data_IF_008473565015
#
_entry.id   IF_008473565015
#
_cell.length_a   1.000
_cell.length_b   1.000
_cell.length_c   1.000
_cell.angle_alpha   90.00
_cell.angle_beta   90.00
_cell.angle_gamma   90.00
#
_symmetry.space_group_name_H-M   'P 1'
#
loop_
_entity.id
_entity.type
_entity.pdbx_description
1 polymer ?
#
# COMPACT_ATOMS: atom_id res chain seq x y z
N UNK A 1 5.23 28.88 -40.75
CA UNK A 1 6.29 28.48 -39.93
C UNK A 1 6.32 28.74 -38.39
N UNK A 2 6.15 28.42 -37.58
CA UNK A 2 6.15 28.45 -36.09
C UNK A 2 7.49 27.62 -35.11
N UNK A 3 8.81 28.25 -35.31
CA UNK A 3 9.76 27.66 -34.43
C UNK A 3 9.78 26.99 -33.14
N UNK A 4 10.00 25.60 -33.24
CA UNK A 4 10.19 24.75 -31.84
C UNK A 4 11.11 25.45 -31.46
N UNK A 5 11.47 25.10 -29.84
CA UNK A 5 12.31 26.15 -29.24
C UNK A 5 12.91 24.21 -28.49
N UNK A 6 13.95 24.28 -29.02
CA UNK A 6 14.90 22.29 -28.06
C UNK A 6 15.43 23.13 -27.10
N UNK A 7 14.62 22.46 -25.85
CA UNK A 7 15.65 22.53 -24.59
C UNK A 7 16.72 21.09 -24.53
N UNK A 8 17.69 21.99 -24.96
CA UNK A 8 18.68 20.81 -24.70
C UNK A 8 18.96 20.75 -23.14
N UNK A 9 18.87 19.60 -22.48
CA UNK A 9 19.06 18.28 -21.47
C UNK A 9 20.30 18.48 -21.57
N UNK A 10 21.33 18.94 -20.73
CA UNK A 10 22.78 19.09 -20.86
C UNK A 10 23.04 18.09 -19.60
N UNK A 11 23.28 16.84 -19.48
CA UNK A 11 23.49 15.81 -19.05
C UNK A 11 25.29 15.67 -18.85
N UNK A 12 25.27 16.29 -17.37
CA UNK A 12 27.01 16.13 -16.93
C UNK A 12 27.31 14.30 -16.65
N UNK A 13 27.57 14.03 -17.88
CA UNK A 13 28.71 12.50 -17.69
C UNK A 13 30.10 12.99 -17.21
N UNK A 14 29.70 12.48 -15.64
CA UNK A 14 30.53 12.39 -14.81
C UNK A 14 31.47 11.35 -15.53
N UNK A 15 32.86 12.09 -16.21
CA UNK A 15 33.77 10.88 -16.27
C UNK A 15 34.70 10.53 -15.15
N UNK A 16 34.50 9.20 -14.59
CA UNK A 16 35.62 8.41 -13.99
C UNK A 16 37.12 8.42 -14.29
N UNK A 17 37.81 9.25 -14.15
CA UNK A 17 39.00 9.63 -13.99
C UNK A 17 39.63 8.94 -13.14
N UNK A 18 40.43 7.92 -13.03
CA UNK A 18 41.37 7.22 -12.19
C UNK A 18 42.66 7.73 -12.19
N UNK A 19 43.37 8.43 -11.08
CA UNK A 19 44.69 7.50 -11.00
C UNK A 19 45.48 8.96 -10.34
N UNK A 20 46.18 8.64 -9.59
CA UNK A 20 47.68 9.11 -8.98
C UNK A 20 48.19 10.40 -7.94
N UNK A 21 48.31 10.07 -6.99
CA UNK A 21 49.00 10.91 -6.03
C UNK A 21 50.75 11.32 -6.53
N UNK A 22 51.14 12.71 -5.82
CA UNK A 22 52.04 13.40 -5.48
C UNK A 22 52.24 14.51 -4.61
N UNK A 23 52.79 14.31 -3.62
CA UNK A 23 53.46 15.74 -2.75
C UNK A 23 53.95 16.87 -3.12
N UNK A 24 53.56 17.91 -3.19
CA UNK A 24 54.63 18.89 -2.28
C UNK A 24 54.35 20.52 -2.57
N UNK A 25 54.63 21.40 -1.38
CA UNK A 25 54.08 22.16 -0.04
C UNK A 25 54.15 24.00 -0.97
N UNK A 26 53.27 24.68 -0.35
CA UNK A 26 53.23 26.40 -0.31
C UNK A 26 53.79 27.23 -1.00
N UNK A 27 52.24 28.21 -1.19
CA UNK A 27 52.45 29.24 -0.46
C UNK A 27 50.77 30.22 -0.46
N UNK A 28 50.74 30.99 0.54
CA UNK A 28 49.68 32.03 0.62
C UNK A 28 49.35 32.55 -0.44
N UNK A 29 47.98 32.54 -0.60
CA UNK A 29 47.36 34.63 -0.99
C UNK A 29 46.22 34.23 -1.05
N UNK A 30 45.71 34.90 0.35
CA UNK A 30 44.59 35.81 0.66
C UNK A 30 44.46 36.76 -0.63
N UNK A 31 42.65 36.08 -1.41
CA UNK A 31 41.59 37.51 -1.23
C UNK A 31 40.37 36.55 -1.71
N UNK A 32 39.22 37.28 -1.11
CA UNK A 32 37.86 36.68 -1.92
C UNK A 32 37.52 35.51 -1.15
N UNK A 33 36.95 35.26 -0.09
CA UNK A 33 35.90 34.10 -0.17
C UNK A 33 34.17 35.14 -0.40
N UNK A 34 33.50 34.65 -1.47
CA UNK A 34 32.30 34.24 -1.99
C UNK A 34 31.44 33.68 -0.89
N UNK A 35 30.75 34.34 -0.26
CA UNK A 35 29.91 33.23 0.53
C UNK A 35 29.07 32.10 -0.22
N UNK A 36 30.00 31.31 0.67
CA UNK A 36 29.01 30.47 0.74
C UNK A 36 27.61 30.56 0.60
N UNK A 37 26.68 30.06 -0.30
CA UNK A 37 25.36 29.94 -0.57
C UNK A 37 24.52 28.86 0.46
N UNK A 38 24.53 29.12 1.68
CA UNK A 38 23.84 28.12 2.55
C UNK A 38 22.84 27.13 1.41
N UNK A 39 23.17 26.24 1.09
CA UNK A 39 22.61 25.18 0.53
C UNK A 39 21.55 25.08 1.50
N UNK A 40 20.25 25.63 1.87
CA UNK A 40 19.06 25.45 2.34
C UNK A 40 19.13 23.63 2.60
N UNK A 41 19.69 23.24 4.20
CA UNK A 41 19.37 22.83 4.90
C UNK A 41 18.04 22.22 5.02
N UNK A 42 17.06 21.13 4.12
CA UNK A 42 15.96 20.48 3.80
C UNK A 42 16.19 19.85 5.56
N UNK A 43 15.10 20.56 6.32
CA UNK A 43 15.28 20.31 7.69
C UNK A 43 15.12 19.18 8.18
N UNK A 44 16.51 18.45 8.32
CA UNK A 44 16.68 16.67 9.06
C UNK A 44 16.65 17.06 10.08
N UNK A 45 16.66 18.11 10.56
CA UNK A 45 15.81 18.18 12.63
C UNK A 45 14.93 17.40 12.62
N UNK A 46 13.92 17.79 12.14
CA UNK A 46 12.60 17.52 12.11
C UNK A 46 12.28 15.87 12.25
N UNK A 47 13.29 14.92 11.64
CA UNK A 47 12.71 14.01 12.29
C UNK A 47 13.65 13.21 13.72
N UNK A 48 14.44 14.24 14.34
CA UNK A 48 15.38 13.50 15.49
C UNK A 48 15.46 13.35 16.67
N UNK A 49 13.46 13.90 16.65
CA UNK A 49 13.12 13.40 18.36
C UNK A 49 12.22 12.94 18.57
N UNK A 50 11.21 11.89 17.43
CA UNK A 50 9.81 11.34 16.93
C UNK A 50 9.57 10.73 16.04
N UNK A 51 10.27 9.76 15.56
CA UNK A 51 10.00 8.75 14.26
C UNK A 51 8.93 7.89 14.12
N UNK A 52 8.10 7.75 15.00
CA UNK A 52 6.76 7.29 15.09
C UNK A 52 5.69 7.60 15.35
N UNK A 53 5.93 8.88 15.94
CA UNK A 53 4.10 9.34 16.03
C UNK A 53 4.00 9.90 14.22
N UNK A 54 4.46 10.22 13.50
CA UNK A 54 3.92 10.14 12.15
C UNK A 54 3.52 9.21 11.65
N UNK A 55 4.46 7.74 11.73
CA UNK A 55 3.79 6.57 11.62
C UNK A 55 2.64 6.05 12.06
N UNK A 56 2.36 6.52 13.29
CA UNK A 56 1.09 6.03 13.77
C UNK A 56 -0.36 7.60 13.62
N UNK A 57 0.41 8.23 13.20
CA UNK A 57 -0.73 9.75 12.84
C UNK A 57 -1.15 9.02 11.65
N UNK A 58 -0.10 8.10 10.32
CA UNK A 58 -0.94 8.07 9.31
C UNK A 58 -1.82 6.57 9.25
N UNK A 59 -1.00 6.01 10.17
CA UNK A 59 -1.63 4.60 10.22
C UNK A 59 -3.29 4.97 10.49
N UNK A 60 -4.21 5.49 11.62
CA UNK A 60 -4.92 6.01 12.12
C UNK A 60 -5.84 7.12 11.17
N UNK A 61 -4.89 7.84 10.14
CA UNK A 61 -6.01 8.04 8.92
C UNK A 61 -6.34 6.93 8.12
N UNK A 62 -5.54 6.66 7.73
CA UNK A 62 -6.21 5.29 6.93
C UNK A 62 -7.50 4.52 7.28
N UNK A 63 -7.29 4.10 8.73
CA UNK A 63 -8.09 3.22 9.94
C UNK A 63 -9.68 4.24 9.91
N UNK A 64 -9.56 5.49 10.08
CA UNK A 64 -10.68 6.80 9.91
C UNK A 64 -11.35 6.66 9.11
N UNK A 65 -10.91 7.11 7.98
CA UNK A 65 -10.83 7.55 6.17
C UNK A 65 -12.28 6.60 6.04
N UNK A 66 -11.63 5.12 6.43
CA UNK A 66 -12.28 4.23 6.14
C UNK A 66 -13.47 3.49 6.86
N UNK A 67 -13.79 4.39 8.29
CA UNK A 67 -14.91 4.39 9.21
C UNK A 67 -15.63 5.24 8.25
N UNK A 68 -15.24 6.26 7.88
CA UNK A 68 -16.71 7.24 7.91
C UNK A 68 -16.87 7.28 6.29
N UNK A 69 -16.45 6.88 5.18
CA UNK A 69 -16.84 5.85 3.71
C UNK A 69 -17.88 4.91 4.53
N UNK A 70 -17.70 4.37 5.28
CA UNK A 70 -18.78 2.77 5.78
C UNK A 70 -19.83 3.84 5.97
N UNK A 71 -20.12 4.81 6.75
CA UNK A 71 -21.10 5.61 7.29
C UNK A 71 -21.69 6.49 6.25
N UNK A 72 -20.97 7.07 5.26
CA UNK A 72 -22.03 8.04 4.13
C UNK A 72 -22.30 6.53 3.27
N UNK A 73 -21.74 5.62 2.90
CA UNK A 73 -22.10 5.01 1.90
C UNK A 73 -23.67 4.56 2.55
N UNK A 74 -23.94 3.96 4.16
CA UNK A 74 -24.92 3.53 4.22
C UNK A 74 -25.72 4.83 4.82
N UNK A 75 -25.90 5.92 4.93
CA UNK A 75 -26.75 6.63 4.45
C UNK A 75 -27.75 7.54 3.54
N UNK A 76 -26.80 7.02 2.19
CA UNK A 76 -27.01 6.98 0.84
C UNK A 76 -28.03 5.62 0.61
N UNK A 77 -27.69 4.92 0.67
CA UNK A 77 -28.54 3.37 0.95
C UNK A 77 -29.71 3.14 1.19
N UNK A 78 -29.70 3.97 2.33
CA UNK A 78 -31.11 4.26 3.35
C UNK A 78 -32.23 5.08 2.35
N UNK A 79 -31.61 6.22 1.86
CA UNK A 79 -32.31 7.19 1.04
C UNK A 79 -32.75 6.71 -0.53
N UNK A 80 -32.11 5.64 -0.87
CA UNK A 80 -32.36 4.91 -1.97
C UNK A 80 -33.57 3.96 -1.75
N UNK A 81 -33.99 3.31 -1.11
CA UNK A 81 -34.42 1.96 -0.40
C UNK A 81 -36.10 2.97 -0.40
N UNK A 82 -35.97 4.17 0.08
CA UNK A 82 -37.80 5.19 0.49
C UNK A 82 -38.22 5.19 -0.91
N UNK A 83 -37.41 5.10 -2.21
CA UNK A 83 -37.91 5.47 -3.64
C UNK A 83 -38.96 4.08 -3.95
N UNK A 84 -38.61 2.87 -3.94
CA UNK A 84 -38.58 1.35 -4.41
C UNK A 84 -39.80 0.86 -4.16
N UNK A 85 -40.71 1.70 -2.84
CA UNK A 85 -41.91 0.37 -2.09
C UNK A 85 -43.13 1.38 -2.83
N UNK A 86 -42.98 1.63 -4.04
CA UNK A 86 -44.58 1.92 -4.54
C UNK A 86 -44.67 1.13 -6.01
N UNK A 87 -44.21 0.13 -5.80
CA UNK A 87 -45.46 -0.64 -7.23
C UNK A 87 -44.87 -2.15 -6.76
N UNK A 88 -46.34 -2.38 -6.00
CA UNK A 88 -46.41 -4.32 -6.04
C UNK A 88 -48.05 -4.43 -6.22
N UNK A 89 -48.52 -4.75 -7.78
CA UNK A 89 -49.43 -5.76 -7.68
C UNK A 89 -49.44 -5.71 -9.18
N UNK A 90 -49.26 -7.56 -9.11
CA UNK A 90 -50.20 -8.18 -10.00
C UNK A 90 -49.48 -9.79 -9.43
N UNK A 91 -50.67 -10.51 -9.01
CA UNK A 91 -50.82 -11.90 -8.53
C UNK A 91 -50.54 -12.80 -10.39
N UNK A 92 -49.94 -13.95 -10.20
CA UNK A 92 -50.89 -15.41 -9.74
C UNK A 92 -50.10 -16.70 -9.90
N UNK A 93 -50.86 -17.47 -9.00
CA UNK A 93 -50.19 -19.08 -8.88
C UNK A 93 -50.44 -19.79 -10.22
N UNK A 94 -50.29 -21.15 -10.88
CA UNK A 94 -49.35 -22.18 -9.54
C UNK A 94 -49.59 -23.58 -10.90
N UNK A 95 -48.65 -24.77 -10.31
CA UNK A 95 -47.69 -25.81 -10.35
C UNK A 95 -49.36 -27.11 -11.43
N UNK A 96 -49.07 -28.31 -11.20
CA UNK A 96 -48.16 -29.36 -11.84
C UNK A 96 -48.34 -30.28 -12.84
N UNK A 97 -46.93 -30.84 -12.77
CA UNK A 97 -47.55 -32.48 -13.39
C UNK A 97 -46.15 -33.15 -14.14
N UNK A 98 -45.81 -34.20 -13.63
CA UNK A 98 -45.29 -35.59 -14.01
C UNK A 98 -44.40 -36.02 -15.05
N UNK A 99 -43.32 -36.29 -15.16
CA UNK A 99 -42.60 -37.66 -15.17
C UNK A 99 -42.48 -39.09 -16.35
N UNK A 100 -41.57 -39.13 -16.85
CA UNK A 100 -41.53 -40.54 -17.33
C UNK A 100 -40.12 -39.94 -18.10
N UNK A 101 -39.12 -40.69 -19.16
CA UNK A 101 -38.49 -41.81 -18.57
C UNK A 101 -36.83 -41.38 -18.71
N UNK A 102 -36.28 -42.85 -18.23
CA UNK A 102 -34.47 -42.43 -18.09
C UNK A 102 -34.36 -43.89 -19.08
N UNK A 103 -33.42 -44.14 -19.86
CA UNK A 103 -32.98 -44.62 -20.91
C UNK A 103 -31.42 -45.09 -20.97
N UNK A 104 -31.22 -46.25 -21.16
CA UNK A 104 -29.65 -46.60 -20.71
C UNK A 104 -28.72 -46.56 -21.83
N UNK A 105 -28.55 -45.29 -22.58
CA UNK A 105 -28.05 -45.00 -23.37
C UNK A 105 -27.47 -43.61 -23.43
N UNK A 106 -27.72 -42.53 -22.09
CA UNK A 106 -26.84 -41.44 -21.64
C UNK A 106 -25.90 -41.80 -20.85
N UNK A 107 -25.66 -43.21 -20.40
CA UNK A 107 -24.63 -43.72 -19.36
C UNK A 107 -22.87 -43.60 -19.96
N UNK A 108 -23.46 -42.99 -21.41
CA UNK A 108 -21.90 -43.50 -22.01
C UNK A 108 -21.00 -41.80 -22.75
N UNK A 109 -21.94 -41.01 -22.26
CA UNK A 109 -21.79 -39.39 -22.30
C UNK A 109 -21.05 -38.82 -21.22
N UNK A 110 -20.29 -40.43 -20.37
CA UNK A 110 -20.12 -39.14 -19.06
C UNK A 110 -18.47 -39.40 -19.31
N UNK A 111 -17.59 -38.75 -20.47
CA UNK A 111 -16.46 -38.77 -20.26
C UNK A 111 -15.77 -37.69 -21.32
N UNK A 112 -16.68 -36.91 -21.48
CA UNK A 112 -16.54 -35.70 -22.43
C UNK A 112 -17.52 -34.51 -22.16
N UNK A 113 -17.11 -34.22 -20.63
CA UNK A 113 -18.09 -32.95 -20.00
C UNK A 113 -17.05 -32.29 -19.18
N UNK A 114 -16.15 -31.43 -19.26
CA UNK A 114 -15.94 -29.77 -19.04
C UNK A 114 -15.37 -30.46 -17.31
N UNK A 115 -14.22 -30.01 -17.80
CA UNK A 115 -13.53 -29.59 -16.23
C UNK A 115 -14.62 -28.14 -15.50
N UNK A 116 -15.46 -28.51 -15.08
CA UNK A 116 -15.82 -27.33 -14.27
C UNK A 116 -14.98 -26.61 -13.95
N UNK A 117 -14.29 -25.81 -14.65
CA UNK A 117 -13.75 -24.19 -14.24
C UNK A 117 -14.46 -23.75 -12.96
N UNK A 118 -14.10 -23.68 -11.45
CA UNK A 118 -14.94 -23.09 -11.13
C UNK A 118 -15.02 -21.81 -11.14
N UNK A 119 -16.14 -21.51 -12.19
CA UNK A 119 -16.39 -20.15 -12.52
C UNK A 119 -16.92 -19.67 -11.22
N UNK A 120 -15.90 -19.36 -10.53
CA UNK A 120 -16.09 -18.48 -9.14
C UNK A 120 -16.34 -17.02 -9.65
N UNK A 121 -17.72 -16.26 -9.40
CA UNK A 121 -18.23 -15.50 -9.79
C UNK A 121 -17.15 -13.94 -9.63
N UNK A 122 -17.55 -13.50 -10.59
CA UNK A 122 -16.16 -12.52 -10.79
C UNK A 122 -16.37 -11.35 -9.73
N UNK A 123 -15.34 -11.60 -9.05
CA UNK A 123 -15.17 -10.54 -7.89
C UNK A 123 -16.03 -9.21 -8.36
N UNK A 124 -16.64 -8.46 -7.49
CA UNK A 124 -17.51 -7.11 -7.85
C UNK A 124 -16.42 -6.23 -7.14
N UNK A 125 -17.04 -5.17 -7.50
CA UNK A 125 -15.84 -3.69 -7.07
C UNK A 125 -16.38 -3.80 -5.46
N UNK A 126 -17.46 -3.73 -4.85
CA UNK A 126 -18.29 -3.77 -3.96
C UNK A 126 -17.50 -5.09 -2.92
N UNK A 127 -16.94 -5.64 -3.47
CA UNK A 127 -16.59 -7.34 -2.69
C UNK A 127 -15.35 -6.71 -2.83
N UNK A 128 -14.61 -6.58 -3.86
CA UNK A 128 -13.26 -5.64 -3.61
C UNK A 128 -12.63 -4.51 -2.71
N UNK A 129 -13.60 -3.73 -2.63
CA UNK A 129 -13.25 -2.68 -1.20
C UNK A 129 -13.59 -2.97 0.13
N UNK A 130 -14.73 -4.27 -0.08
CA UNK A 130 -14.80 -5.05 1.43
C UNK A 130 -13.29 -6.00 2.11
N UNK A 131 -12.99 -6.42 0.91
CA UNK A 131 -11.86 -7.45 1.18
C UNK A 131 -10.61 -6.77 1.36
N UNK A 132 -10.23 -5.58 0.68
CA UNK A 132 -9.71 -5.11 0.56
C UNK A 132 -9.02 -3.94 1.88
N UNK A 133 -10.47 -3.12 2.18
CA UNK A 133 -10.44 -2.97 3.93
C UNK A 133 -10.40 -3.71 5.04
N UNK A 134 -10.71 -5.09 5.00
CA UNK A 134 -10.69 -6.05 5.78
C UNK A 134 -9.25 -6.25 6.13
N UNK A 135 -8.61 -6.72 5.04
CA UNK A 135 -6.75 -6.90 5.26
C UNK A 135 -6.42 -5.51 5.42
N UNK A 136 -6.34 -4.24 5.08
CA UNK A 136 -5.69 -3.16 5.78
C UNK A 136 -5.75 -2.96 6.75
N UNK A 137 -6.83 -3.07 7.39
CA UNK A 137 -7.56 -3.29 8.89
C UNK A 137 -6.46 -4.12 10.10
N UNK A 138 -5.90 -5.37 9.77
CA UNK A 138 -5.68 -6.16 9.99
C UNK A 138 -3.62 -6.13 9.62
N UNK A 139 -3.26 -5.20 8.67
CA UNK A 139 -2.04 -4.29 8.56
C UNK A 139 -1.98 -2.99 9.64
N UNK A 140 -2.89 -2.38 9.81
CA UNK A 140 -2.83 -1.47 10.42
C UNK A 140 -2.93 -2.01 12.17
N UNK A 141 -3.52 -3.04 12.45
CA UNK A 141 -3.30 -3.37 13.65
C UNK A 141 -2.08 -3.71 14.21
N UNK A 142 -1.39 -4.48 13.09
CA UNK A 142 0.05 -5.20 13.27
C UNK A 142 1.15 -3.97 13.72
N UNK A 143 1.23 -2.53 12.44
CA UNK A 143 1.91 -1.78 12.75
C UNK A 143 1.40 -0.52 14.18
N UNK A 144 0.06 -0.74 14.37
CA UNK A 144 -0.16 0.07 15.48
C UNK A 144 0.85 -0.46 16.62
N UNK A 145 1.35 -1.62 16.98
CA UNK A 145 1.68 -2.05 17.81
C UNK A 145 3.39 -1.68 17.79
N UNK A 146 3.85 -0.73 16.89
CA UNK A 146 4.85 -0.05 16.95
C UNK A 146 5.34 0.63 17.99
N UNK A 147 4.20 1.39 18.02
CA UNK A 147 4.07 2.51 19.00
C UNK A 147 4.42 2.47 20.72
N UNK A 148 3.88 1.03 21.27
CA UNK A 148 4.24 0.70 22.19
C UNK A 148 5.57 0.37 22.46
N UNK A 149 5.96 -0.34 21.76
CA UNK A 149 7.47 -1.07 21.59
C UNK A 149 8.70 0.08 21.31
N UNK A 150 8.14 1.36 20.83
CA UNK A 150 9.02 2.54 20.94
C UNK A 150 9.07 3.08 22.24
N UNK A 151 8.07 3.58 22.90
CA UNK A 151 7.73 3.96 24.09
C UNK A 151 8.51 3.23 25.01
N UNK A 152 8.36 2.02 25.23
CA UNK A 152 9.19 1.02 26.24
C UNK A 152 10.79 1.00 26.34
N UNK A 153 11.43 1.12 24.87
CA UNK A 153 12.75 1.65 24.50
C UNK A 153 13.06 2.20 23.23
N UNK A 154 13.25 3.74 23.04
CA UNK A 154 13.56 4.76 22.29
C UNK A 154 14.65 4.02 21.50
N UNK A 155 15.56 3.62 21.95
CA UNK A 155 16.72 3.09 21.08
C UNK A 155 16.75 1.15 20.25
N UNK A 156 15.58 1.14 20.52
CA UNK A 156 15.34 0.04 20.36
C UNK A 156 16.25 -1.72 20.78
N UNK A 157 16.83 -0.79 22.09
CA UNK A 157 18.32 -1.91 22.05
C UNK A 157 17.78 -3.23 23.09
N UNK A 158 16.64 -3.36 23.42
CA UNK A 158 15.60 -3.96 24.80
C UNK A 158 14.89 -4.80 23.83
N UNK A 159 14.27 -4.37 23.42
CA UNK A 159 12.68 -4.95 22.63
C UNK A 159 13.17 -5.03 21.23
N UNK A 160 14.35 -5.14 20.54
CA UNK A 160 14.90 -5.69 19.46
C UNK A 160 13.87 -7.23 19.20
N UNK A 161 13.38 -8.15 19.77
CA UNK A 161 13.06 -9.41 19.66
C UNK A 161 11.39 -8.57 18.81
N UNK A 162 10.50 -8.01 19.79
CA UNK A 162 9.43 -7.70 19.57
C UNK A 162 9.09 -6.69 18.29
N UNK A 163 10.12 -6.12 18.20
CA UNK A 163 9.83 -5.54 16.94
C UNK A 163 10.06 -6.35 15.70
N UNK A 164 11.35 -7.04 16.08
CA UNK A 164 11.34 -7.69 14.97
C UNK A 164 9.91 -8.93 14.34
N UNK A 165 9.23 -9.09 15.47
CA UNK A 165 8.41 -10.30 15.78
C UNK A 165 6.80 -9.35 15.25
N UNK A 166 7.11 -8.16 15.28
CA UNK A 166 5.71 -7.15 15.05
C UNK A 166 6.39 -6.61 13.34
N UNK A 167 7.23 -6.52 12.84
CA UNK A 167 8.04 -6.29 11.97
C UNK A 167 7.30 -7.59 10.67
N UNK A 168 7.90 -9.20 10.99
CA UNK A 168 7.37 -9.80 10.05
C UNK A 168 5.92 -10.28 10.29
N UNK A 169 4.92 -10.04 10.85
CA UNK A 169 3.49 -10.16 11.49
C UNK A 169 3.29 -9.23 10.27
N UNK A 170 3.47 -7.94 10.38
CA UNK A 170 2.68 -6.44 9.60
C UNK A 170 3.29 -7.34 7.90
N UNK A 171 4.56 -7.67 7.48
CA UNK A 171 4.86 -8.41 6.48
C UNK A 171 3.78 -9.38 5.87
N UNK A 172 3.48 -10.38 6.90
CA UNK A 172 2.58 -11.44 6.45
C UNK A 172 1.29 -11.21 6.48
N UNK A 173 0.56 -9.63 6.46
CA UNK A 173 -0.64 -8.74 6.38
C UNK A 173 -0.35 -8.35 4.94
N UNK A 174 0.74 -7.41 4.79
CA UNK A 174 0.74 -6.73 3.60
C UNK A 174 0.43 -7.69 2.16
N UNK A 175 1.44 -9.13 2.48
CA UNK A 175 1.36 -9.68 1.30
C UNK A 175 0.42 -10.66 1.38
N UNK A 176 -1.03 -10.13 1.79
CA UNK A 176 -2.57 -10.75 1.63
C UNK A 176 -2.82 -9.47 0.57
N UNK A 177 -2.71 -8.52 1.21
CA UNK A 177 -3.30 -7.13 0.30
C UNK A 177 -2.57 -7.11 -1.24
N UNK A 178 -1.03 -7.26 -0.89
CA UNK A 178 -0.71 -7.42 -2.78
C UNK A 178 -1.79 -8.92 -3.62
N UNK A 179 -1.79 -9.67 -2.98
CA UNK A 179 -2.03 -10.92 -3.46
C UNK A 179 -3.82 -10.86 -3.69
N UNK A 180 -4.70 -9.51 -2.87
CA UNK A 180 -5.71 -9.66 -3.48
C UNK A 180 -6.13 -9.05 -4.83
N UNK A 181 -6.44 -10.15 -5.69
CA UNK A 181 -7.16 -9.45 -7.35
C UNK A 181 -7.87 -8.37 -7.30
N UNK A 182 -8.27 -7.78 -8.16
CA UNK A 182 -9.26 -6.35 -8.10
C UNK A 182 -10.33 -7.22 -9.31
N UNK A 183 -11.22 -6.75 -9.48
CA UNK A 183 -12.16 -6.99 -10.47
C UNK A 183 -11.65 -6.28 -12.25
N UNK A 184 -12.01 -7.41 -12.64
CA UNK A 184 -11.20 -6.66 -14.10
C UNK A 184 -11.50 -5.60 -14.72
N UNK A 185 -12.21 -4.96 -14.64
CA UNK A 185 -12.46 -3.43 -15.24
C UNK A 185 -11.86 -2.39 -14.76
N UNK A 186 -10.98 -3.26 -12.79
CA UNK A 186 -10.42 -2.44 -12.31
C UNK A 186 -8.90 -2.42 -11.70
N UNK A 187 -8.31 -3.48 -13.29
CA UNK A 187 -7.45 -4.40 -13.03
C UNK A 187 -6.23 -3.40 -12.73
N UNK A 188 -6.17 -1.90 -12.89
CA UNK A 188 -5.02 -0.98 -13.01
C UNK A 188 -5.39 -0.95 -10.65
N UNK A 189 -5.73 -1.23 -10.64
CA UNK A 189 -5.82 -1.08 -8.96
C UNK A 189 -4.76 -2.32 -8.06
N UNK A 190 -4.65 -3.00 -8.79
CA UNK A 190 -3.38 -3.67 -9.01
C UNK A 190 -2.39 -3.06 -8.66
N UNK A 191 -1.66 -2.71 -9.57
CA UNK A 191 -0.27 -1.69 -9.84
C UNK A 191 -0.63 -0.54 -8.37
N UNK A 192 -1.70 -0.08 -8.55
CA UNK A 192 -1.70 1.36 -7.55
C UNK A 192 -1.34 0.62 -6.21
N UNK A 193 -1.96 0.02 -5.73
CA UNK A 193 -2.03 -1.55 -4.40
C UNK A 193 0.02 -2.10 -4.44
N UNK A 194 0.30 -2.46 -5.62
CA UNK A 194 1.40 -2.66 -5.38
C UNK A 194 3.17 -2.26 -5.19
N UNK A 195 2.66 -0.69 -5.91
CA UNK A 195 3.78 0.18 -5.50
C UNK A 195 3.63 0.75 -4.42
N UNK A 196 2.75 1.14 -3.49
CA UNK A 196 3.14 1.29 -2.20
C UNK A 196 3.36 0.14 -0.88
N UNK A 197 2.77 -0.80 -1.44
CA UNK A 197 3.04 -2.17 -1.04
C UNK A 197 4.99 -2.36 -1.10
N UNK A 198 5.26 -1.93 -1.89
CA UNK A 198 6.62 -2.93 -2.31
C UNK A 198 7.06 -1.85 -1.50
N UNK A 199 7.35 0.19 -1.55
CA UNK A 199 8.14 0.81 -0.93
C UNK A 199 7.39 0.49 0.52
N UNK A 200 6.66 -0.04 1.29
CA UNK A 200 5.93 -0.62 2.73
C UNK A 200 6.81 -1.71 3.37
N UNK A 201 7.57 -2.84 2.45
CA UNK A 201 7.94 -4.17 2.18
C UNK A 201 9.76 -3.94 2.48
N UNK A 202 10.35 -3.21 1.65
CA UNK A 202 11.38 -2.36 1.28
C UNK A 202 12.14 -2.08 2.68
N UNK A 203 10.83 -0.83 3.36
CA UNK A 203 11.33 -0.10 4.45
C UNK A 203 11.10 -1.36 5.31
N UNK A 204 10.35 -2.11 5.56
CA UNK A 204 10.45 -3.71 6.44
C UNK A 204 11.45 -3.72 6.31
N UNK A 205 12.01 -4.28 5.56
CA UNK A 205 13.24 -5.04 5.27
C UNK A 205 13.92 -4.33 5.75
N UNK A 206 14.41 -2.74 5.60
CA UNK A 206 15.56 -2.05 6.11
C UNK A 206 15.71 -1.74 7.58
N UNK A 207 14.42 -1.83 8.38
CA UNK A 207 13.92 -2.41 9.77
C UNK A 207 14.31 -3.21 10.18
N UNK A 208 14.17 -4.25 9.51
CA UNK A 208 14.49 -6.04 10.35
C UNK A 208 16.41 -6.29 9.78
N UNK A 209 17.07 -5.61 8.76
CA UNK A 209 18.36 -5.33 8.61
C UNK A 209 18.77 -4.50 9.60
N UNK A 210 18.22 -3.68 10.59
CA UNK A 210 19.20 -2.87 11.38
C UNK A 210 18.93 -3.32 12.80
N UNK A 211 17.91 -4.32 13.06
CA UNK A 211 17.53 -5.22 14.30
C UNK A 211 18.17 -6.57 14.37
N UNK A 212 18.59 -6.40 12.80
CA UNK A 212 19.72 -7.85 12.71
C UNK A 212 21.39 -7.30 13.24
N UNK A 213 21.45 -5.99 12.80
CA UNK A 213 22.91 -5.68 12.71
C UNK A 213 23.25 -4.70 13.75
N UNK A 214 22.59 -4.26 14.70
CA UNK A 214 22.36 -3.10 15.88
C UNK A 214 22.64 -2.17 15.32
N UNK A 215 21.59 -1.34 13.94
CA UNK A 215 22.15 -0.68 13.44
C UNK A 215 20.62 0.51 13.36
N UNK A 216 20.78 1.23 14.30
CA UNK A 216 19.90 2.37 14.64
C UNK A 216 19.37 3.23 13.43
N UNK A 217 20.48 3.60 12.75
CA UNK A 217 20.30 4.13 10.91
C UNK A 217 19.37 3.42 10.27
N UNK A 218 19.44 2.32 10.00
CA UNK A 218 19.26 1.10 9.09
C UNK A 218 17.65 1.30 10.12
N UNK A 219 17.51 1.26 11.10
CA UNK A 219 15.94 1.37 11.68
C UNK A 219 15.23 2.56 11.56
N UNK A 220 15.95 3.42 11.75
CA UNK A 220 14.97 4.80 11.62
C UNK A 220 14.70 5.19 9.86
N UNK A 221 16.04 4.86 8.96
CA UNK A 221 15.53 5.00 7.35
C UNK A 221 14.36 3.96 7.10
N UNK A 222 14.05 3.21 7.44
CA UNK A 222 13.04 1.75 7.73
C UNK A 222 11.75 2.36 8.16
N UNK A 223 12.34 3.55 8.99
CA UNK A 223 10.46 4.16 9.71
C UNK A 223 10.00 5.42 8.78
N UNK A 224 11.18 6.09 8.24
CA UNK A 224 10.47 6.70 7.25
C UNK A 224 10.39 6.73 6.22
N UNK A 225 11.01 5.22 5.45
CA UNK A 225 10.47 5.00 4.36
C UNK A 225 8.53 4.05 4.63
N UNK A 226 8.44 3.56 5.86
CA UNK A 226 7.22 3.13 6.07
C UNK A 226 6.28 4.11 6.21
N UNK A 227 6.85 5.23 6.57
CA UNK A 227 5.96 6.22 6.90
C UNK A 227 5.54 6.85 5.59
N UNK A 228 6.38 7.17 4.27
CA UNK A 228 5.98 7.42 2.80
C UNK A 228 5.23 6.41 2.16
N UNK A 229 5.57 5.03 2.46
CA UNK A 229 4.87 3.69 1.76
C UNK A 229 3.64 3.82 2.29
N UNK A 230 2.94 4.45 3.84
CA UNK A 230 1.72 4.25 4.40
C UNK A 230 1.10 5.40 3.79
N UNK A 231 1.76 6.65 3.54
CA UNK A 231 0.62 8.14 2.87
C UNK A 231 0.26 7.56 1.66
N UNK A 232 1.10 6.79 0.78
CA UNK A 232 0.78 6.65 -0.98
C UNK A 232 -0.27 5.28 -0.66
N UNK A 233 -0.03 4.81 0.33
CA UNK A 233 -0.73 3.22 0.69
C UNK A 233 -2.45 4.17 1.02
N UNK A 234 -2.10 5.10 1.72
CA UNK A 234 -3.71 5.85 2.02
C UNK A 234 -4.20 6.46 0.87
N UNK A 235 -3.58 7.07 0.27
CA UNK A 235 -3.97 7.92 -1.16
C UNK A 235 -5.04 6.91 -2.64
N UNK A 236 -4.44 5.89 -2.25
CA UNK A 236 -4.51 4.60 -2.78
C UNK A 236 -6.33 3.88 -2.80
N UNK A 237 -6.21 3.85 -1.21
CA UNK A 237 -7.08 3.43 -0.67
C UNK A 237 -8.38 3.90 -0.72
N UNK A 238 -8.30 5.60 -0.54
CA UNK A 238 -9.08 6.34 -0.51
C UNK A 238 -10.03 6.42 -2.13
N UNK A 239 -9.15 6.41 -3.34
CA UNK A 239 -9.35 6.21 -4.69
C UNK A 239 -10.30 4.86 -5.02
N UNK A 240 -9.73 3.62 -4.08
CA UNK A 240 -10.20 2.20 -4.35
C UNK A 240 -11.88 2.10 -3.90
N UNK A 241 -12.36 3.54 -2.51
CA UNK A 241 -13.09 3.20 -1.83
C UNK A 241 -14.24 4.08 -2.33
N UNK A 242 -13.84 5.50 -2.89
CA UNK A 242 -14.65 6.80 -4.04
C UNK A 242 -14.72 5.84 -4.75
N UNK A 243 -14.33 5.05 -5.53
CA UNK A 243 -15.20 4.59 -6.81
C UNK A 243 -16.05 3.70 -6.90
N UNK A 244 -17.17 3.41 -8.07
CA UNK A 244 -18.51 3.23 -8.43
C UNK A 244 -18.57 2.21 -9.41
#
# INVERSE_FOLDING_TARGET
MKTKKLICLAFPLMLLGVGCSSKDIAEEKKTGSPQVAESEKKDESKYTKDIIDPIYEEVDKIYKEGEELKNKKKTEENINSTIKEEDSSKKVMKEPVDKAARTLAEERESEDKDIIKEVNPPVTLKQYQKDIRTLTTQFENELHKIKPIYEKDKSFKTNKEELRNMVKATRAQGEKIENLKPPKEYDYFFQDIHDPMKVIKMALDEVLLGVNTDNMEKIEQGMIGLYSGLENLGMVLKSIAETE
#
